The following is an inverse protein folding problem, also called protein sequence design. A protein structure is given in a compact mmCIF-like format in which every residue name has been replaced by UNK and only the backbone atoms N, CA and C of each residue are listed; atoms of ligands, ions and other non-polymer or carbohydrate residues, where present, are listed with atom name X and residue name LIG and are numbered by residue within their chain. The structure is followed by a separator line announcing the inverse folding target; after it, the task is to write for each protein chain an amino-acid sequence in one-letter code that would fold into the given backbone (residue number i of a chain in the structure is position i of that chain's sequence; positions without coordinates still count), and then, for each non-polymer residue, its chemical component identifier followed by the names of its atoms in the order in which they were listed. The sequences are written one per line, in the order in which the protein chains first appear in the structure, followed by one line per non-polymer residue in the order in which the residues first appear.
data_IF_021583817463
#
_entry.id   IF_021583817463
#
_cell.length_a   1.000
_cell.length_b   1.000
_cell.length_c   1.000
_cell.angle_alpha   90.00
_cell.angle_beta   90.00
_cell.angle_gamma   90.00
#
_symmetry.space_group_name_H-M   'P 1'
#
loop_
_entity.id
_entity.type
_entity.pdbx_description
1 polymer ?
#
# COMPACT_ATOMS: atom_id res chain seq x y z
N UNK A 1 -16.67 54.74 14.40
CA UNK A 1 -16.96 53.14 14.08
C UNK A 1 -16.62 52.90 15.60
N UNK A 2 -17.26 52.16 16.68
CA UNK A 2 -17.32 51.98 17.85
C UNK A 2 -16.29 50.79 17.64
N UNK A 3 -15.15 50.83 18.85
CA UNK A 3 -14.10 50.18 19.18
C UNK A 3 -14.43 48.53 18.98
N UNK A 4 -15.80 47.84 19.00
CA UNK A 4 -16.31 46.63 19.57
C UNK A 4 -16.25 46.14 18.03
N UNK A 5 -16.70 47.07 16.86
CA UNK A 5 -16.87 46.71 15.58
C UNK A 5 -15.69 46.18 14.98
N UNK A 6 -14.34 46.73 15.16
CA UNK A 6 -13.30 46.87 14.63
C UNK A 6 -12.69 45.49 15.28
N UNK A 7 -12.83 45.51 16.74
CA UNK A 7 -12.44 44.14 17.06
C UNK A 7 -13.22 43.13 16.49
N UNK A 8 -14.50 42.68 16.17
CA UNK A 8 -15.28 42.15 15.22
C UNK A 8 -14.80 41.27 14.38
N UNK A 9 -14.32 42.69 13.36
CA UNK A 9 -14.05 42.55 12.08
C UNK A 9 -12.52 41.66 12.35
N UNK A 10 -11.81 42.12 13.24
CA UNK A 10 -10.51 41.51 13.29
C UNK A 10 -10.50 39.96 13.50
N UNK A 11 -11.31 39.89 14.22
CA UNK A 11 -11.63 38.06 14.87
C UNK A 11 -11.76 37.52 13.77
N UNK A 12 -13.04 37.72 12.81
CA UNK A 12 -13.97 37.52 11.33
C UNK A 12 -12.36 37.24 10.68
N UNK A 13 -11.57 38.15 10.52
CA UNK A 13 -10.59 37.82 9.27
C UNK A 13 -9.59 36.57 9.96
N UNK A 14 -9.40 37.19 11.40
CA UNK A 14 -8.25 36.03 11.72
C UNK A 14 -8.89 34.69 11.60
N UNK A 15 -10.26 34.01 11.41
CA UNK A 15 -11.11 32.69 11.70
C UNK A 15 -10.77 32.82 9.78
N UNK A 16 -11.04 33.58 9.13
CA UNK A 16 -10.98 33.27 7.94
C UNK A 16 -10.03 33.12 7.55
N UNK A 17 -8.65 33.43 7.96
CA UNK A 17 -7.12 33.16 7.75
C UNK A 17 -6.91 31.59 8.23
N UNK A 18 -6.94 31.15 9.41
CA UNK A 18 -7.11 30.07 9.87
C UNK A 18 -7.72 28.95 8.98
N UNK A 19 -9.21 29.12 8.83
CA UNK A 19 -10.17 28.55 7.90
C UNK A 19 -9.02 28.19 6.54
N UNK A 20 -8.78 29.03 6.00
CA UNK A 20 -7.95 28.89 4.50
C UNK A 20 -6.57 28.02 4.77
N UNK A 21 -6.05 28.08 5.82
CA UNK A 21 -4.98 27.68 6.34
C UNK A 21 -5.01 25.78 6.25
N UNK A 22 -5.75 25.91 7.47
CA UNK A 22 -5.87 24.45 7.45
C UNK A 22 -6.98 23.50 6.20
N UNK A 23 -7.86 24.14 5.45
CA UNK A 23 -8.08 23.44 4.45
C UNK A 23 -7.38 23.02 3.22
N UNK A 24 -6.25 24.36 3.40
CA UNK A 24 -5.04 23.82 2.18
C UNK A 24 -3.99 22.80 2.91
N UNK A 25 -3.59 22.76 4.08
CA UNK A 25 -3.18 21.54 4.89
C UNK A 25 -3.72 20.21 4.70
N UNK A 26 -4.64 20.39 4.58
CA UNK A 26 -5.88 19.03 4.37
C UNK A 26 -5.64 18.23 2.94
N UNK A 27 -6.19 19.58 2.17
CA UNK A 27 -6.11 19.59 0.86
C UNK A 27 -4.69 19.16 0.44
N UNK A 28 -3.33 19.51 1.10
CA UNK A 28 -1.85 18.63 0.75
C UNK A 28 -1.69 17.39 1.76
N UNK A 29 -2.28 17.02 2.67
CA UNK A 29 -2.08 15.97 3.27
C UNK A 29 -3.00 14.99 2.42
N UNK A 30 -4.16 15.40 1.51
CA UNK A 30 -4.90 14.19 0.69
C UNK A 30 -4.29 13.93 -0.66
N UNK A 31 -3.78 14.81 -0.99
CA UNK A 31 -2.87 14.91 -2.17
C UNK A 31 -1.64 14.18 -1.88
N UNK A 32 -0.69 14.36 -1.14
CA UNK A 32 0.17 13.75 -0.85
C UNK A 32 -0.33 12.24 -0.35
N UNK A 33 -1.19 11.66 0.05
CA UNK A 33 -1.40 10.18 0.45
C UNK A 33 -2.03 9.71 -0.94
N UNK A 34 -2.33 10.32 -1.99
CA UNK A 34 -2.72 10.40 -3.50
C UNK A 34 -1.16 9.82 -4.57
N UNK A 35 -0.42 10.57 -4.06
CA UNK A 35 1.17 10.46 -4.46
C UNK A 35 1.39 9.20 -3.89
N UNK A 36 1.65 8.87 -2.44
CA UNK A 36 1.90 7.91 -2.14
C UNK A 36 1.56 6.54 -2.28
N UNK A 37 0.42 6.57 -2.86
CA UNK A 37 -0.45 5.39 -2.93
C UNK A 37 -0.04 5.22 -4.56
N UNK A 38 0.00 6.12 -5.61
CA UNK A 38 0.65 5.70 -6.95
C UNK A 38 2.08 5.59 -6.57
N UNK A 39 2.98 5.49 -6.08
CA UNK A 39 3.93 5.06 -5.70
C UNK A 39 4.43 3.94 -5.90
N UNK A 40 3.10 2.82 -4.65
CA UNK A 40 3.17 1.46 -4.42
C UNK A 40 2.71 1.23 -5.48
N UNK A 41 1.21 1.18 -6.35
CA UNK A 41 0.68 1.24 -7.74
C UNK A 41 1.66 0.50 -8.42
N UNK A 42 2.97 1.87 -9.06
CA UNK A 42 3.66 1.25 -9.79
C UNK A 42 4.61 0.42 -9.71
N UNK A 43 4.83 0.01 -8.40
CA UNK A 43 5.87 -1.02 -7.99
C UNK A 43 4.93 -2.50 -8.25
N UNK A 44 3.56 -2.49 -7.57
CA UNK A 44 2.69 -3.94 -7.37
C UNK A 44 2.78 -4.51 -9.22
N UNK A 45 2.11 -2.76 -9.88
CA UNK A 45 1.93 -3.45 -11.87
C UNK A 45 3.21 -3.63 -12.08
N UNK A 46 4.59 -2.83 -11.51
CA UNK A 46 5.75 -4.25 -11.76
C UNK A 46 6.01 -5.01 -11.57
N UNK A 47 6.04 -5.70 -10.35
CA UNK A 47 5.67 -7.05 -10.13
C UNK A 47 4.86 -8.16 -10.75
N UNK A 48 3.77 -7.16 -10.89
CA UNK A 48 2.66 -8.27 -11.60
C UNK A 48 2.84 -8.33 -13.56
N UNK A 49 3.75 -7.59 -14.13
CA UNK A 49 3.99 -7.90 -15.30
C UNK A 49 4.93 -8.68 -15.21
N UNK A 50 6.29 -8.68 -14.08
CA UNK A 50 7.11 -9.70 -14.14
C UNK A 50 6.53 -10.98 -14.22
N UNK A 51 5.65 -11.11 -13.19
CA UNK A 51 4.90 -12.96 -12.75
C UNK A 51 4.98 -13.52 -14.13
N UNK A 52 4.68 -13.67 -15.30
CA UNK A 52 4.18 -14.29 -16.76
C UNK A 52 5.64 -14.65 -16.76
N UNK A 53 6.67 -14.01 -16.89
CA UNK A 53 8.07 -14.70 -17.27
C UNK A 53 8.71 -15.24 -16.19
N UNK A 54 8.36 -15.13 -14.97
CA UNK A 54 9.20 -16.04 -13.95
C UNK A 54 8.19 -17.52 -14.27
N UNK A 55 6.71 -17.35 -14.53
CA UNK A 55 6.21 -18.68 -14.08
C UNK A 55 6.01 -19.42 -15.84
N UNK A 56 6.81 -18.86 -17.31
CA UNK A 56 7.22 -19.51 -18.13
C UNK A 56 8.52 -20.14 -17.97
N UNK A 57 9.34 -19.35 -17.21
CA UNK A 57 10.93 -19.86 -17.04
C UNK A 57 10.50 -21.20 -16.54
N UNK A 58 10.09 -20.99 -15.28
CA UNK A 58 10.25 -22.32 -14.20
C UNK A 58 8.99 -23.21 -14.92
N UNK A 59 7.82 -22.80 -15.66
CA UNK A 59 7.28 -24.07 -16.70
C UNK A 59 8.18 -25.02 -17.57
N UNK A 60 9.65 -24.79 -18.05
CA UNK A 60 10.29 -25.35 -18.72
C UNK A 60 10.91 -26.17 -17.80
N UNK A 61 11.50 -26.03 -17.24
CA UNK A 61 12.25 -26.87 -15.92
C UNK A 61 11.51 -27.40 -15.15
N UNK A 62 10.53 -27.26 -14.35
CA UNK A 62 9.57 -27.77 -13.38
C UNK A 62 8.06 -28.02 -14.14
N UNK A 63 7.79 -28.26 -14.61
CA UNK A 63 6.52 -27.87 -14.94
C UNK A 63 5.70 -29.18 -14.50
N UNK A 64 6.36 -30.16 -13.41
CA UNK A 64 5.58 -31.05 -13.04
C UNK A 64 5.07 -30.73 -11.94
N UNK A 65 5.60 -29.04 -11.34
CA UNK A 65 5.36 -28.16 -10.08
C UNK A 65 3.90 -27.08 -10.18
N UNK A 66 2.70 -28.22 -11.10
CA UNK A 66 1.48 -27.06 -11.24
C UNK A 66 0.68 -26.82 -10.16
N UNK A 67 0.89 -27.62 -8.73
CA UNK A 67 0.58 -26.83 -7.67
C UNK A 67 0.97 -24.99 -7.67
N UNK A 68 1.93 -25.25 -7.50
CA UNK A 68 3.07 -23.84 -7.32
C UNK A 68 2.75 -23.14 -8.61
N UNK A 69 2.85 -23.18 -9.93
CA UNK A 69 2.61 -22.47 -10.52
C UNK A 69 0.93 -22.48 -10.58
N UNK A 70 0.14 -23.20 -10.41
CA UNK A 70 -1.63 -22.60 -10.12
C UNK A 70 -1.45 -20.82 -9.01
N UNK A 71 -1.28 -21.45 -7.77
CA UNK A 71 -1.11 -20.72 -6.85
C UNK A 71 -0.52 -19.46 -7.09
N UNK A 72 0.89 -19.19 -7.92
CA UNK A 72 1.46 -18.28 -8.36
C UNK A 72 0.19 -17.61 -9.31
N UNK A 73 -0.35 -17.79 -10.39
CA UNK A 73 -1.34 -17.38 -11.15
C UNK A 73 -2.94 -17.08 -10.61
N UNK A 74 -3.28 -17.54 -9.99
CA UNK A 74 -4.30 -17.06 -8.51
C UNK A 74 -3.70 -15.98 -7.99
N UNK A 75 -2.82 -16.32 -7.19
CA UNK A 75 -2.17 -14.74 -6.59
C UNK A 75 -2.29 -13.68 -7.69
N UNK A 76 -1.86 -13.77 -8.77
CA UNK A 76 -2.12 -12.71 -9.87
C UNK A 76 -3.06 -12.25 -9.97
N UNK A 77 -4.12 -13.14 -10.28
CA UNK A 77 -5.35 -12.74 -10.80
C UNK A 77 -6.08 -12.36 -9.32
N UNK A 78 -5.79 -12.16 -8.09
CA UNK A 78 -6.44 -11.70 -7.21
C UNK A 78 -6.45 -10.37 -7.26
N UNK A 79 -4.93 -9.59 -7.49
CA UNK A 79 -4.32 -8.74 -7.74
C UNK A 79 -5.29 -7.95 -8.95
N UNK A 80 -5.45 -8.09 -9.87
CA UNK A 80 -6.34 -7.79 -11.32
C UNK A 80 -7.90 -7.79 -10.34
N UNK A 81 -8.61 -8.44 -9.66
CA UNK A 81 -9.87 -7.80 -8.83
C UNK A 81 -9.99 -6.86 -8.01
N UNK A 82 -8.71 -6.32 -7.34
CA UNK A 82 -8.77 -5.82 -6.29
C UNK A 82 -8.66 -4.44 -6.42
N UNK A 83 -9.85 -3.78 -5.76
CA UNK A 83 -10.56 -2.46 -6.12
C UNK A 83 -10.24 -1.55 -5.12
N UNK A 84 -10.53 -1.97 -3.98
CA UNK A 84 -9.79 -1.05 -2.72
C UNK A 84 -8.39 -1.67 -2.08
N UNK A 85 -7.61 -0.44 -1.15
CA UNK A 85 -6.35 -0.65 -0.53
C UNK A 85 -5.90 -1.65 0.25
N UNK A 86 -7.65 -2.20 0.97
CA UNK A 86 -7.24 -3.37 1.35
C UNK A 86 -7.13 -4.58 0.73
N UNK A 87 -7.83 -4.36 -0.06
CA UNK A 87 -8.42 -6.09 -1.04
C UNK A 87 -6.46 -5.89 -1.97
N UNK A 88 -6.14 -5.07 -2.15
CA UNK A 88 -4.64 -4.90 -3.03
C UNK A 88 -3.57 -4.95 -2.15
N UNK A 89 -3.91 -5.30 -0.67
CA UNK A 89 -2.85 -5.24 0.20
C UNK A 89 -2.65 -6.96 0.28
N UNK A 90 -3.89 -7.41 0.40
CA UNK A 90 -4.55 -9.02 0.46
C UNK A 90 -4.05 -9.69 -0.67
N UNK A 91 -3.94 -9.19 -1.22
CA UNK A 91 -3.24 -9.60 -2.49
C UNK A 91 -1.99 -9.68 -2.92
N UNK A 92 -1.90 -8.29 -2.79
CA UNK A 92 -0.05 -8.43 -2.66
C UNK A 92 0.68 -9.42 -1.27
N UNK A 93 -0.11 -9.65 -0.33
CA UNK A 93 0.54 -10.64 0.57
C UNK A 93 0.57 -12.41 -0.11
N UNK A 94 -0.97 -12.82 -0.56
CA UNK A 94 -0.57 -14.17 -1.86
C UNK A 94 0.07 -14.16 -2.66
N UNK A 95 0.78 -12.67 -3.38
CA UNK A 95 1.93 -13.22 -3.97
C UNK A 95 3.06 -13.17 -3.61
N UNK A 96 3.33 -11.86 -2.61
CA UNK A 96 4.56 -12.45 -1.88
C UNK A 96 4.95 -13.86 -1.49
N UNK A 97 3.91 -14.27 -0.94
CA UNK A 97 3.66 -15.76 -0.22
C UNK A 97 3.76 -16.71 -1.41
N UNK A 98 3.46 -17.02 -2.53
CA UNK A 98 3.45 -17.32 -3.62
C UNK A 98 4.38 -17.22 -4.31
N UNK A 99 5.79 -16.42 -4.94
CA UNK A 99 6.90 -16.20 -5.28
C UNK A 99 7.60 -16.94 -4.10
N UNK A 100 7.61 -16.65 -2.87
CA UNK A 100 8.52 -17.45 -1.93
C UNK A 100 8.86 -19.39 -1.94
N UNK A 101 7.44 -19.46 -2.45
CA UNK A 101 7.29 -21.01 -2.77
C UNK A 101 7.87 -21.37 -4.09
N UNK A 102 7.51 -20.15 -5.16
CA UNK A 102 8.09 -20.21 -6.23
C UNK A 102 9.36 -21.17 -6.50
N UNK A 103 10.29 -19.80 -5.15
CA UNK A 103 12.03 -19.51 -5.30
C UNK A 103 12.21 -20.99 -4.22
N UNK A 104 11.61 -21.25 -3.60
CA UNK A 104 11.87 -22.71 -3.24
C UNK A 104 11.89 -23.70 -3.96
N UNK A 105 10.94 -23.84 -4.87
CA UNK A 105 10.83 -24.90 -6.08
C UNK A 105 11.99 -25.22 -6.48
N UNK A 106 13.01 -23.80 -6.89
CA UNK A 106 14.00 -23.68 -7.38
C UNK A 106 15.31 -24.39 -7.06
N UNK A 107 15.29 -24.82 -5.76
CA UNK A 107 16.31 -25.26 -4.85
C UNK A 107 16.37 -26.71 -5.40
N UNK A 108 15.24 -27.19 -5.69
CA UNK A 108 15.04 -29.10 -6.24
C UNK A 108 15.79 -29.16 -7.78
N UNK A 109 15.70 -28.58 -8.27
CA UNK A 109 15.58 -27.92 -9.78
C UNK A 109 17.22 -27.12 -10.01
N UNK A 110 18.69 -28.16 -10.05
CA UNK A 110 19.66 -27.31 -10.10
C UNK A 110 19.94 -26.70 -11.32
N UNK A 111 19.41 -27.04 -12.37
CA UNK A 111 19.19 -26.56 -13.90
C UNK A 111 18.38 -25.14 -14.25
N UNK A 112 17.42 -25.17 -13.33
CA UNK A 112 16.75 -24.03 -13.07
C UNK A 112 17.02 -22.84 -12.34
N UNK A 113 18.05 -23.50 -11.24
CA UNK A 113 18.87 -22.60 -10.43
C UNK A 113 20.07 -21.73 -11.11
N UNK A 114 20.70 -22.81 -11.86
CA UNK A 114 21.36 -21.90 -12.56
C UNK A 114 21.36 -21.26 -14.23
N UNK A 115 19.86 -21.13 -14.50
CA UNK A 115 19.20 -21.00 -15.49
C UNK A 115 19.51 -19.05 -15.39
N UNK A 116 20.15 -18.37 -16.27
CA UNK A 116 20.58 -16.92 -16.00
C UNK A 116 19.22 -16.11 -16.11
N UNK A 117 18.61 -16.43 -16.55
CA UNK A 117 16.85 -15.81 -17.24
C UNK A 117 16.26 -15.85 -15.88
N UNK A 118 16.46 -16.95 -14.95
CA UNK A 118 15.44 -17.33 -13.87
C UNK A 118 16.19 -16.26 -12.69
N UNK A 119 17.56 -16.30 -12.54
CA UNK A 119 18.28 -15.58 -11.66
C UNK A 119 18.09 -13.49 -11.78
N UNK A 120 17.70 -13.35 -13.07
CA UNK A 120 17.61 -12.30 -13.08
C UNK A 120 16.03 -11.69 -12.73
N UNK A 121 15.56 -12.77 -13.22
CA UNK A 121 13.86 -12.09 -12.94
C UNK A 121 13.31 -12.23 -11.05
N UNK A 122 14.16 -13.06 -10.62
CA UNK A 122 14.42 -13.28 -9.18
C UNK A 122 14.71 -12.51 -8.69
N UNK A 123 16.11 -11.71 -9.34
CA UNK A 123 16.61 -10.22 -8.31
C UNK A 123 15.59 -9.22 -8.86
N UNK A 124 15.33 -8.85 -10.32
CA UNK A 124 14.09 -7.89 -10.21
C UNK A 124 12.98 -8.28 -9.07
N UNK A 125 12.06 -9.51 -8.91
CA UNK A 125 11.38 -9.44 -8.27
C UNK A 125 11.82 -9.10 -6.94
N UNK A 126 12.92 -9.87 -6.47
CA UNK A 126 13.22 -9.37 -5.11
C UNK A 126 13.79 -8.35 -4.50
N UNK A 127 13.80 -7.00 -5.79
CA UNK A 127 14.28 -5.76 -5.44
C UNK A 127 12.83 -4.79 -5.57
N UNK A 128 12.14 -5.57 -6.32
CA UNK A 128 10.34 -5.04 -6.33
C UNK A 128 9.72 -4.80 -5.07
N UNK A 129 10.26 -6.05 -4.38
CA UNK A 129 9.31 -6.53 -3.25
C UNK A 129 9.88 -5.83 -1.65
N UNK A 130 11.27 -5.23 -2.24
CA UNK A 130 11.85 -4.29 -1.12
C UNK A 130 11.12 -2.59 -1.35
N UNK A 131 11.68 -2.50 -2.45
CA UNK A 131 10.56 -1.44 -2.83
C UNK A 131 9.35 -0.82 -2.21
N UNK A 132 8.29 -2.22 -2.72
CA UNK A 132 6.93 -1.99 -2.38
C UNK A 132 6.97 -2.26 -0.86
N UNK A 133 7.92 -3.00 -0.09
CA UNK A 133 7.93 -2.75 1.22
C UNK A 133 8.18 -1.46 1.61
N UNK A 134 9.02 -0.71 1.00
CA UNK A 134 9.45 0.71 1.72
C UNK A 134 8.39 2.09 1.27
N UNK A 135 8.10 1.57 0.14
CA UNK A 135 6.69 2.51 -0.11
C UNK A 135 5.47 2.22 0.74
N UNK A 136 5.25 1.04 0.85
CA UNK A 136 3.81 0.93 2.25
C UNK A 136 4.33 1.19 3.47
N UNK A 137 5.58 1.36 3.89
CA UNK A 137 5.99 2.19 5.32
C UNK A 137 5.25 3.54 5.23
N UNK A 138 5.90 4.15 3.74
CA UNK A 138 5.71 5.57 3.27
C UNK A 138 4.43 6.11 3.22
N UNK A 139 3.62 5.14 2.96
CA UNK A 139 2.56 5.15 1.89
C UNK A 139 1.61 5.38 3.94
N UNK A 140 1.95 4.33 4.82
CA UNK A 140 0.91 4.29 5.95
C UNK A 140 1.56 5.60 6.85
N UNK A 141 2.75 5.89 6.62
CA UNK A 141 3.06 6.78 7.54
C UNK A 141 2.26 8.41 7.23
N UNK A 142 2.16 8.41 5.69
CA UNK A 142 1.44 9.60 5.27
C UNK A 142 0.23 9.57 5.39
N UNK A 143 -0.56 8.60 5.48
CA UNK A 143 -1.97 7.95 6.00
C UNK A 143 -2.26 8.69 7.57
N UNK A 144 -1.27 8.00 8.12
CA UNK A 144 -1.35 8.36 9.20
C UNK A 144 -1.06 10.04 9.98
N UNK A 145 -0.41 10.67 9.43
CA UNK A 145 -0.24 12.35 9.12
C UNK A 145 -1.04 13.07 8.92
N UNK A 146 -2.08 13.04 7.35
CA UNK A 146 -3.26 13.08 7.07
C UNK A 146 -4.41 12.58 8.10
N UNK A 147 -4.44 11.48 8.17
CA UNK A 147 -5.86 11.44 9.24
C UNK A 147 -5.63 12.11 10.55
N UNK A 148 -4.03 12.28 11.26
CA UNK A 148 -4.19 12.95 12.35
C UNK A 148 -4.68 14.45 12.12
N UNK A 149 -4.52 15.09 10.88
CA UNK A 149 -4.85 16.33 10.50
C UNK A 149 -6.36 16.70 10.36
N UNK A 150 -6.82 15.26 10.07
CA UNK A 150 -8.17 15.20 10.23
C UNK A 150 -9.15 15.14 11.50
N UNK A 151 -8.39 15.04 12.08
CA UNK A 151 -8.52 14.07 13.94
C UNK A 151 -8.36 15.27 14.58
N UNK A 152 -7.27 16.11 14.60
CA UNK A 152 -7.05 17.30 15.86
C UNK A 152 -7.78 18.24 15.68
N UNK A 153 -7.93 18.93 16.87
CA UNK A 153 -8.43 20.26 16.65
C UNK A 153 -7.38 21.64 16.42
N UNK A 154 -7.00 22.40 15.70
CA UNK A 154 -8.97 23.01 14.97
C UNK A 154 -9.02 22.33 14.00
N UNK A 155 -8.30 21.76 13.15
CA UNK A 155 -8.59 21.12 12.14
C UNK A 155 -9.44 20.53 11.30
N UNK A 156 -9.88 19.56 12.82
CA UNK A 156 -10.78 18.77 12.95
C UNK A 156 -12.41 19.06 12.54
N UNK A 157 -12.55 20.42 12.48
CA UNK A 157 -14.04 20.96 12.50
C UNK A 157 -13.82 21.31 10.79
N UNK A 158 -12.53 21.70 10.32
CA UNK A 158 -12.50 21.89 9.22
C UNK A 158 -12.98 20.88 7.88
N UNK A 159 -12.05 19.41 8.74
CA UNK A 159 -12.30 18.50 7.97
C UNK A 159 -13.87 17.79 8.46
N UNK A 160 -14.34 17.99 9.42
CA UNK A 160 -15.70 17.50 9.26
C UNK A 160 -17.22 18.35 8.29
N UNK A 161 -16.54 20.13 8.37
CA UNK A 161 -17.36 20.99 7.53
C UNK A 161 -16.93 20.36 5.66
N UNK A 162 -15.81 20.40 5.45
CA UNK A 162 -15.86 19.93 4.04
C UNK A 162 -15.53 18.91 3.44
N UNK A 163 -15.87 17.64 4.33
CA UNK A 163 -15.80 16.22 3.63
C UNK A 163 -14.24 15.69 4.06
N UNK A 164 -13.61 15.98 4.25
CA UNK A 164 -12.30 15.31 4.59
C UNK A 164 -12.49 13.83 5.34
N UNK A 165 -12.74 13.08 4.36
CA UNK A 165 -12.31 11.59 4.89
C UNK A 165 -11.06 11.25 5.34
N UNK A 166 -11.27 10.15 6.39
CA UNK A 166 -9.77 9.25 6.79
C UNK A 166 -9.39 8.62 5.20
N UNK A 167 -7.85 8.63 5.20
CA UNK A 167 -7.31 7.31 4.10
C UNK A 167 -7.22 6.02 4.92
N UNK A 168 -7.48 4.90 4.20
CA UNK A 168 -6.87 3.59 4.76
C UNK A 168 -5.72 3.07 4.41
N UNK A 169 -5.36 2.42 5.38
CA UNK A 169 -4.00 1.99 5.64
C UNK A 169 -4.12 1.11 4.75
N UNK A 170 -2.56 0.96 4.59
CA UNK A 170 -1.95 -0.43 3.33
C UNK A 170 -1.48 -1.56 4.24
N UNK A 171 -2.46 -2.39 4.98
CA UNK A 171 -2.36 -3.37 5.71
C UNK A 171 -3.44 -4.33 5.64
N UNK A 172 -2.32 -5.44 4.74
CA UNK A 172 -3.33 -6.82 4.72
C UNK A 172 -4.07 -7.15 6.30
N UNK A 173 -5.30 -7.95 6.83
CA UNK A 173 -5.85 -8.20 7.50
C UNK A 173 -4.79 -8.96 8.16
N UNK A 174 -4.16 -8.05 9.35
CA UNK A 174 -3.84 -9.34 10.67
C UNK A 174 -5.02 -10.61 10.98
N UNK A 175 -4.44 -11.38 10.77
CA UNK A 175 -5.05 -12.56 11.59
C UNK A 175 -5.34 -12.24 12.46
N UNK A 176 -6.49 -12.07 13.51
CA UNK A 176 -6.67 -11.26 14.71
C UNK A 176 -5.62 -11.81 15.26
N UNK A 177 -4.98 -10.59 16.23
CA UNK A 177 -4.03 -10.96 17.65
C UNK A 177 -4.74 -11.48 18.58
N UNK A 178 -5.18 -12.41 18.19
CA UNK A 178 -6.32 -13.43 19.33
C UNK A 178 -4.89 -13.83 20.41
N UNK A 179 -4.56 -12.85 21.13
CA UNK A 179 -3.35 -13.12 22.30
C UNK A 179 -4.10 -14.67 22.39
N UNK A 180 -2.95 -16.18 23.34
CA UNK A 180 -3.43 -16.95 23.66
C UNK A 180 -3.86 -16.76 24.59
N UNK A 181 -4.88 -17.09 24.89
CA UNK A 181 -6.07 -17.17 26.28
C UNK A 181 -5.37 -18.14 27.26
N UNK A 182 -4.33 -18.10 27.77
CA UNK A 182 -3.26 -18.99 28.26
C UNK A 182 -4.48 -19.17 29.54
N UNK A 183 -5.17 -20.54 29.57
CA UNK A 183 -6.03 -21.30 30.54
C UNK A 183 -5.28 -21.91 31.97
N UNK A 184 -5.13 -21.08 32.94
CA UNK A 184 -4.84 -21.74 34.41
C UNK A 184 -5.49 -22.83 34.43
#
# INVERSE_FOLDING_TARGET
MDLWIIILIVIIIAIALLVVKYYNDLVNGRNHVKNAWSQIDVQLQRRNDLIPNIVETVKGYAGHEKETLSKVTEARASMANATTVKEVAEADTMITSALKSLFAVSEAYPDLKANQNFIELQQELSETEDKISYARQFYNDTVLKYNNLCQQFPSSIIASIFHFDLAEFFEAQEGTRAAPKVQF
#
